data_IF_392621807295
#
_entry.id   IF_392621807295
#
_cell.length_a   1.000
_cell.length_b   1.000
_cell.length_c   1.000
_cell.angle_alpha   90.00
_cell.angle_beta   90.00
_cell.angle_gamma   90.00
#
_symmetry.space_group_name_H-M   'P 1'
#
loop_
_entity.id
_entity.type
_entity.pdbx_description
1 polymer ?
#
# COMPACT_ATOMS: atom_id res chain seq x y z
N UNK A 1 33.96 -26.34 48.29
CA UNK A 1 34.63 -25.36 49.08
C UNK A 1 35.91 -24.43 47.73
N UNK A 2 35.12 -23.13 48.62
CA UNK A 2 36.68 -22.33 47.65
C UNK A 2 36.24 -21.69 45.97
N UNK A 3 35.73 -19.59 46.90
CA UNK A 3 35.54 -19.12 45.48
C UNK A 3 36.79 -18.28 45.94
N UNK A 4 37.10 -17.39 44.75
CA UNK A 4 37.86 -16.14 44.81
C UNK A 4 37.68 -15.91 43.32
N UNK A 5 37.26 -14.79 42.82
CA UNK A 5 36.95 -13.41 42.45
C UNK A 5 38.19 -12.70 42.17
N UNK A 6 38.32 -12.09 40.82
CA UNK A 6 38.77 -10.40 40.42
C UNK A 6 40.41 -10.62 40.08
N UNK A 7 40.40 -9.54 39.01
CA UNK A 7 41.10 -8.04 39.37
C UNK A 7 41.20 -8.01 37.68
N UNK A 8 41.02 -6.75 37.04
CA UNK A 8 41.16 -5.89 36.13
C UNK A 8 42.62 -6.07 35.90
N UNK A 9 42.90 -5.58 34.06
CA UNK A 9 44.10 -4.86 33.85
C UNK A 9 43.54 -4.33 32.11
N UNK A 10 43.69 -3.15 32.45
CA UNK A 10 43.81 -1.94 30.63
C UNK A 10 44.94 -2.31 30.17
N UNK A 11 44.59 -2.20 28.82
CA UNK A 11 45.73 -1.49 28.39
C UNK A 11 45.04 -1.11 26.63
N UNK A 12 45.73 0.13 26.48
CA UNK A 12 45.13 1.20 25.31
C UNK A 12 46.30 0.90 24.42
N UNK A 13 46.14 0.82 23.02
CA UNK A 13 46.47 2.28 22.07
C UNK A 13 45.73 2.46 21.47
N UNK A 14 45.32 4.04 20.72
CA UNK A 14 46.37 4.51 19.79
C UNK A 14 45.73 5.78 19.44
N UNK A 15 46.42 7.11 19.52
CA UNK A 15 45.42 8.07 19.08
C UNK A 15 45.99 8.33 18.01
N UNK A 16 45.00 8.60 16.65
CA UNK A 16 45.89 8.99 14.98
C UNK A 16 45.18 10.67 15.25
N UNK A 17 45.72 11.65 15.16
CA UNK A 17 45.75 13.32 15.14
C UNK A 17 44.71 13.18 13.25
N UNK A 18 43.60 14.01 13.59
CA UNK A 18 43.07 14.32 11.95
C UNK A 18 43.09 15.81 12.79
N UNK A 19 43.82 16.67 11.50
CA UNK A 19 43.88 18.17 11.76
C UNK A 19 42.71 18.55 11.49
N UNK A 20 42.50 19.87 12.61
CA UNK A 20 41.95 21.32 12.60
C UNK A 20 41.70 22.12 11.31
N UNK A 21 40.97 22.14 10.37
CA UNK A 21 40.42 23.06 9.56
C UNK A 21 39.82 24.26 10.06
N UNK A 22 40.39 25.53 10.52
CA UNK A 22 39.78 26.88 11.38
C UNK A 22 39.21 27.57 9.56
N UNK A 23 38.30 28.25 9.27
CA UNK A 23 37.72 29.04 8.67
C UNK A 23 38.56 30.10 8.65
N UNK A 24 38.91 30.61 7.52
CA UNK A 24 39.73 32.33 7.05
C UNK A 24 38.60 32.99 6.41
N UNK A 25 38.21 33.99 6.69
CA UNK A 25 37.62 34.81 6.30
C UNK A 25 38.61 35.83 5.82
N UNK A 26 37.66 35.45 3.98
CA UNK A 26 37.86 36.35 3.01
C UNK A 26 36.97 37.40 2.60
N UNK A 27 36.74 38.82 2.82
CA UNK A 27 35.89 39.30 2.25
C UNK A 27 36.41 39.93 0.74
N UNK A 28 35.71 39.35 -0.47
CA UNK A 28 35.60 40.87 -1.34
C UNK A 28 34.54 41.48 -1.80
N UNK A 29 34.80 42.39 -1.99
CA UNK A 29 34.01 43.95 -2.26
C UNK A 29 33.51 43.36 -3.83
N UNK A 30 32.06 43.30 -3.96
CA UNK A 30 31.59 43.58 -5.41
C UNK A 30 29.92 44.49 -5.11
N UNK A 31 30.28 45.97 -4.95
CA UNK A 31 28.75 46.77 -5.16
C UNK A 31 28.10 46.15 -5.86
N UNK A 32 26.76 46.21 -5.56
CA UNK A 32 25.84 45.70 -6.45
C UNK A 32 24.74 46.87 -6.10
N UNK A 33 24.42 47.86 -7.27
CA UNK A 33 23.80 49.05 -7.28
C UNK A 33 22.22 48.42 -7.20
N UNK A 34 22.02 49.25 -6.24
CA UNK A 34 19.88 48.95 -6.19
C UNK A 34 19.27 49.61 -6.66
N UNK A 35 18.50 49.02 -7.67
CA UNK A 35 17.54 49.81 -8.50
C UNK A 35 15.93 49.57 -7.97
N UNK A 36 15.27 50.67 -6.92
CA UNK A 36 14.25 50.55 -6.85
C UNK A 36 13.32 50.72 -7.63
N UNK A 37 12.35 49.22 -8.18
CA UNK A 37 11.15 49.70 -9.33
C UNK A 37 10.33 49.25 -7.93
N UNK A 38 9.26 50.68 -8.24
CA UNK A 38 8.02 50.91 -7.79
C UNK A 38 6.74 49.75 -8.53
N UNK A 39 6.37 48.96 -8.36
CA UNK A 39 5.40 48.39 -9.05
C UNK A 39 4.00 49.17 -8.68
N UNK A 40 3.06 49.34 -9.58
CA UNK A 40 2.18 50.33 -9.54
C UNK A 40 1.26 48.80 -9.71
N UNK A 41 0.19 48.65 -9.24
CA UNK A 41 -0.94 47.19 -9.76
C UNK A 41 -1.65 47.78 -10.85
N UNK A 42 -1.97 46.85 -11.75
CA UNK A 42 -2.71 47.27 -12.55
C UNK A 42 -3.56 45.24 -12.98
N UNK A 43 -4.49 45.21 -13.34
CA UNK A 43 -5.37 44.29 -13.19
C UNK A 43 -5.60 43.74 -15.14
N UNK A 44 -5.73 42.70 -14.87
CA UNK A 44 -6.54 41.40 -15.69
C UNK A 44 -5.97 41.59 -17.28
N UNK A 45 -5.27 40.33 -17.48
CA UNK A 45 -5.10 39.86 -18.78
C UNK A 45 -5.03 38.27 -18.80
N UNK A 46 -5.67 37.41 -19.69
CA UNK A 46 -5.86 36.62 -19.75
C UNK A 46 -4.51 35.63 -21.08
N UNK A 47 -3.45 35.35 -20.09
CA UNK A 47 -2.32 35.21 -21.22
C UNK A 47 -2.68 33.81 -21.07
N UNK A 48 -3.26 33.04 -22.97
CA UNK A 48 -3.30 32.13 -23.28
C UNK A 48 -1.49 31.15 -23.74
N UNK A 49 -1.25 30.64 -22.94
CA UNK A 49 -0.32 30.07 -23.08
C UNK A 49 0.32 29.25 -24.06
N UNK A 50 0.39 29.35 -25.15
CA UNK A 50 0.90 28.51 -26.50
C UNK A 50 1.67 27.50 -25.77
N UNK A 51 1.25 26.17 -26.16
CA UNK A 51 2.15 25.36 -25.88
C UNK A 51 2.59 24.43 -27.51
N UNK A 52 3.74 24.88 -27.12
CA UNK A 52 5.04 24.20 -28.24
C UNK A 52 4.12 22.62 -28.74
N UNK A 53 3.22 22.25 -29.45
CA UNK A 53 3.39 20.89 -30.02
C UNK A 53 4.46 20.13 -30.21
N UNK A 54 4.70 19.37 -28.85
CA UNK A 54 5.62 18.15 -28.85
C UNK A 54 4.56 16.97 -29.85
N UNK A 55 5.03 16.49 -30.48
CA UNK A 55 4.37 15.13 -31.22
C UNK A 55 4.68 13.86 -30.49
N UNK A 56 4.49 13.76 -29.05
CA UNK A 56 4.14 12.84 -28.33
C UNK A 56 2.47 12.23 -28.90
N UNK A 57 2.81 10.97 -29.26
CA UNK A 57 1.26 9.95 -29.37
C UNK A 57 0.42 10.49 -28.23
N UNK A 58 -0.76 10.65 -28.04
CA UNK A 58 -1.47 10.82 -27.09
C UNK A 58 -1.94 9.48 -26.39
N UNK A 59 -1.26 9.84 -25.18
CA UNK A 59 -1.75 9.24 -23.94
C UNK A 59 -2.40 8.35 -23.93
N UNK A 60 -2.65 7.02 -24.72
CA UNK A 60 -3.73 5.73 -24.46
C UNK A 60 -4.89 6.00 -23.24
N UNK A 61 -4.45 6.01 -22.09
CA UNK A 61 -5.18 5.98 -21.08
C UNK A 61 -5.45 7.46 -20.02
N UNK A 62 -5.12 8.54 -21.20
CA UNK A 62 -5.53 10.05 -20.80
C UNK A 62 -7.40 10.35 -20.36
N UNK A 63 -8.14 9.70 -20.62
CA UNK A 63 -9.13 9.16 -19.84
C UNK A 63 -9.45 8.76 -18.68
N UNK A 64 -7.93 8.34 -17.68
CA UNK A 64 -7.85 7.80 -16.55
C UNK A 64 -7.29 8.50 -15.54
N UNK A 65 -6.89 9.28 -16.03
CA UNK A 65 -6.10 10.86 -15.26
C UNK A 65 -6.65 10.89 -14.13
N UNK A 66 -5.82 11.05 -12.92
CA UNK A 66 -6.30 11.68 -11.58
C UNK A 66 -7.36 13.15 -12.21
N UNK A 67 -8.51 12.88 -11.80
CA UNK A 67 -9.26 14.00 -11.25
C UNK A 67 -9.67 13.95 -9.69
N UNK A 68 -9.45 15.23 -9.25
CA UNK A 68 -9.65 15.41 -7.60
C UNK A 68 -10.99 16.37 -7.44
N UNK A 69 -12.04 15.59 -7.62
CA UNK A 69 -13.38 15.64 -7.17
C UNK A 69 -12.91 16.72 -6.26
N UNK A 70 -13.97 17.74 -5.74
CA UNK A 70 -14.16 18.54 -4.35
C UNK A 70 -15.42 17.78 -3.84
N UNK A 71 -16.12 16.85 -4.35
CA UNK A 71 -17.06 15.95 -4.06
C UNK A 71 -17.15 15.44 -3.03
N UNK A 72 -17.80 15.36 -1.62
CA UNK A 72 -17.29 15.32 -0.01
C UNK A 72 -18.52 13.47 0.16
N UNK A 73 -18.26 12.73 1.01
CA UNK A 73 -19.09 11.48 0.51
C UNK A 73 -19.26 11.18 2.14
N UNK A 74 -20.62 10.90 2.83
CA UNK A 74 -20.73 10.37 3.77
C UNK A 74 -19.90 9.33 4.43
N UNK A 75 -20.20 9.55 6.19
CA UNK A 75 -19.28 8.06 6.62
C UNK A 75 -20.05 6.78 6.06
N UNK A 76 -18.96 5.37 5.91
CA UNK A 76 -19.14 4.82 5.60
C UNK A 76 -20.52 3.54 6.57
N UNK A 77 -21.49 3.27 5.85
CA UNK A 77 -22.89 2.38 6.83
C UNK A 77 -22.04 1.25 6.56
N UNK A 78 -21.97 0.24 7.69
CA UNK A 78 -21.47 -1.22 8.18
C UNK A 78 -22.45 -1.49 6.96
N UNK A 79 -22.40 -3.03 6.30
CA UNK A 79 -22.66 -3.96 5.42
C UNK A 79 -22.33 -5.48 5.44
N UNK A 80 -23.22 -6.34 5.10
CA UNK A 80 -22.69 -7.61 5.17
C UNK A 80 -22.04 -7.98 4.30
N UNK A 81 -21.42 -8.47 4.27
CA UNK A 81 -19.75 -9.16 3.22
C UNK A 81 -20.43 -10.78 2.78
N UNK A 82 -20.40 -11.12 1.79
CA UNK A 82 -20.76 -11.94 1.41
C UNK A 82 -19.58 -12.64 0.55
N UNK A 83 -18.49 -13.12 1.28
CA UNK A 83 -17.26 -14.09 0.92
C UNK A 83 -17.72 -14.42 -0.46
N UNK A 84 -16.80 -13.99 -1.30
CA UNK A 84 -17.04 -15.11 -2.67
C UNK A 84 -16.10 -16.75 -2.78
N UNK A 85 -14.69 -16.70 -1.66
CA UNK A 85 -14.24 -17.93 -1.31
C UNK A 85 -15.24 -19.03 -0.79
N UNK A 86 -16.26 -18.61 0.14
CA UNK A 86 -17.30 -19.10 0.37
C UNK A 86 -18.23 -20.08 -0.42
N UNK A 87 -17.99 -19.43 -1.38
CA UNK A 87 -19.20 -20.35 -2.80
C UNK A 87 -17.80 -21.09 -3.24
N UNK A 88 -16.98 -20.65 -3.70
CA UNK A 88 -15.62 -21.29 -4.25
C UNK A 88 -15.32 -22.55 -3.64
N UNK A 89 -15.43 -22.96 -2.41
CA UNK A 89 -15.35 -23.96 -1.14
C UNK A 89 -16.44 -25.09 -1.63
N UNK A 90 -17.32 -25.18 -1.89
CA UNK A 90 -18.53 -25.88 -2.01
C UNK A 90 -18.54 -26.53 -3.92
N UNK A 91 -17.55 -25.69 -4.49
CA UNK A 91 -17.62 -26.10 -5.92
C UNK A 91 -16.48 -27.54 -5.58
N UNK A 92 -17.06 -28.50 -6.57
CA UNK A 92 -16.72 -29.35 -6.92
C UNK A 92 -14.95 -29.47 -7.46
N UNK A 93 -14.66 -28.49 -8.02
CA UNK A 93 -13.16 -28.26 -8.59
C UNK A 93 -12.77 -26.70 -8.32
N UNK A 94 -12.37 -26.51 -6.88
CA UNK A 94 -12.27 -25.07 -6.53
C UNK A 94 -10.96 -24.25 -7.15
N UNK A 95 -10.58 -25.10 -8.37
CA UNK A 95 -9.31 -24.31 -8.91
C UNK A 95 -9.37 -24.62 -10.19
N UNK A 96 -10.52 -24.71 -11.08
CA UNK A 96 -10.81 -25.04 -12.30
C UNK A 96 -10.57 -24.11 -13.18
N UNK A 97 -10.34 -22.63 -12.78
CA UNK A 97 -10.17 -21.60 -13.96
C UNK A 97 -8.79 -21.86 -14.04
N UNK A 98 -8.06 -22.65 -13.48
CA UNK A 98 -6.46 -22.27 -13.91
C UNK A 98 -6.25 -23.68 -14.65
N UNK A 99 -7.30 -24.47 -15.44
CA UNK A 99 -7.21 -25.72 -15.87
C UNK A 99 -6.69 -25.42 -17.07
N UNK A 100 -6.61 -24.50 -17.49
CA UNK A 100 -6.14 -23.79 -19.21
C UNK A 100 -5.02 -23.33 -18.94
N UNK A 101 -4.31 -22.97 -17.97
CA UNK A 101 -3.26 -21.84 -17.53
C UNK A 101 -1.76 -22.43 -18.40
N UNK A 102 -1.72 -21.88 -19.47
CA UNK A 102 0.00 -22.29 -19.80
C UNK A 102 1.16 -22.36 -18.95
N UNK A 103 0.99 -21.68 -17.90
CA UNK A 103 1.88 -21.79 -16.57
C UNK A 103 1.21 -21.32 -15.27
N UNK A 104 1.73 -21.85 -14.25
CA UNK A 104 1.23 -21.68 -12.69
C UNK A 104 2.44 -22.21 -12.17
N UNK A 105 3.51 -20.68 -11.65
CA UNK A 105 4.61 -20.98 -10.62
C UNK A 105 4.65 -20.43 -9.66
N UNK A 106 4.60 -20.81 -8.19
CA UNK A 106 4.93 -20.03 -7.42
C UNK A 106 6.11 -19.13 -7.15
N UNK A 107 6.08 -17.69 -6.34
CA UNK A 107 6.74 -16.68 -6.38
C UNK A 107 7.89 -17.13 -5.35
N UNK A 108 7.40 -17.75 -3.82
CA UNK A 108 7.60 -18.02 -3.21
C UNK A 108 6.92 -19.22 -2.33
N UNK A 109 7.51 -20.03 -1.63
CA UNK A 109 6.69 -21.14 -1.18
C UNK A 109 5.70 -20.75 -0.04
N UNK A 110 5.55 -19.57 0.71
CA UNK A 110 4.38 -19.23 1.49
C UNK A 110 3.53 -17.87 0.98
N UNK A 111 4.44 -17.11 0.09
CA UNK A 111 3.32 -15.99 -0.75
C UNK A 111 3.08 -16.14 -2.08
N UNK A 112 2.57 -15.92 -2.72
CA UNK A 112 2.70 -15.81 -4.52
C UNK A 112 2.57 -16.77 -5.55
N UNK A 113 2.02 -16.66 -6.63
CA UNK A 113 1.81 -17.70 -7.46
C UNK A 113 1.66 -16.26 -8.69
N UNK A 114 2.45 -16.67 -9.72
CA UNK A 114 2.53 -16.07 -10.93
C UNK A 114 1.60 -17.35 -11.97
N UNK A 115 0.83 -16.63 -13.28
CA UNK A 115 -0.30 -17.39 -13.47
C UNK A 115 -0.01 -16.98 -15.53
N UNK A 116 0.19 -17.89 -16.10
CA UNK A 116 -0.10 -16.99 -17.46
C UNK A 116 -0.89 -17.87 -18.28
N UNK A 117 -1.56 -17.81 -19.35
CA UNK A 117 -2.89 -18.59 -20.19
C UNK A 117 -3.88 -18.02 -19.40
N UNK A 118 -4.32 -17.31 -18.19
CA UNK A 118 -5.52 -17.54 -18.12
C UNK A 118 -6.33 -15.71 -18.12
N UNK A 119 -7.13 -15.85 -18.98
CA UNK A 119 -7.49 -14.11 -19.35
C UNK A 119 -8.76 -13.92 -18.11
N UNK A 120 -8.19 -12.98 -17.06
CA UNK A 120 -8.96 -12.80 -15.71
C UNK A 120 -10.48 -11.46 -16.49
N UNK A 121 -9.96 -11.14 -18.03
CA UNK A 121 -11.67 -10.68 -18.26
C UNK A 121 -12.77 -11.91 -18.89
N UNK A 122 -12.51 -13.32 -19.01
CA UNK A 122 -13.09 -14.35 -19.40
C UNK A 122 -13.57 -14.96 -18.31
N UNK A 123 -13.37 -14.79 -16.96
CA UNK A 123 -14.09 -15.37 -15.83
C UNK A 123 -15.30 -14.77 -15.86
N UNK A 124 -16.09 -16.24 -15.56
CA UNK A 124 -17.57 -15.86 -15.21
C UNK A 124 -17.27 -15.66 -13.78
N UNK A 125 -18.83 -15.72 -13.12
CA UNK A 125 -18.97 -16.03 -11.60
C UNK A 125 -18.15 -17.08 -10.73
N UNK A 126 -18.26 -18.01 -11.43
CA UNK A 126 -17.55 -19.02 -10.90
C UNK A 126 -15.80 -18.89 -11.08
N UNK A 127 -15.65 -18.49 -11.96
CA UNK A 127 -14.26 -18.50 -11.94
C UNK A 127 -14.05 -17.27 -11.12
N UNK A 128 -14.30 -16.34 -10.94
CA UNK A 128 -14.10 -15.21 -9.87
C UNK A 128 -14.13 -15.83 -8.21
N UNK A 129 -15.20 -16.55 -7.74
CA UNK A 129 -15.63 -17.17 -6.76
C UNK A 129 -13.84 -17.91 -6.22
N UNK A 130 -13.45 -18.60 -7.80
CA UNK A 130 -12.27 -19.37 -7.43
C UNK A 130 -11.12 -18.98 -7.45
N UNK A 131 -10.95 -17.83 -7.86
CA UNK A 131 -10.32 -16.57 -7.85
C UNK A 131 -9.87 -16.22 -6.43
N UNK A 132 -10.92 -15.87 -6.19
CA UNK A 132 -11.13 -15.28 -4.91
C UNK A 132 -10.49 -16.33 -3.76
N UNK A 133 -10.86 -17.66 -3.63
CA UNK A 133 -10.26 -18.41 -2.78
C UNK A 133 -8.66 -19.15 -2.89
N UNK A 134 -8.41 -18.77 -4.30
CA UNK A 134 -6.66 -18.66 -4.36
C UNK A 134 -6.20 -17.74 -3.76
N UNK A 135 -6.83 -16.29 -4.39
CA UNK A 135 -5.93 -15.19 -3.67
C UNK A 135 -5.98 -14.95 -2.58
N UNK A 136 -6.99 -15.50 -1.63
CA UNK A 136 -7.29 -15.64 0.03
C UNK A 136 -6.45 -16.66 0.53
N UNK A 137 -6.11 -17.63 0.03
CA UNK A 137 -4.80 -18.91 0.10
C UNK A 137 -3.83 -18.88 -0.06
N UNK A 138 -3.48 -18.09 -0.78
CA UNK A 138 -1.68 -17.52 -1.41
C UNK A 138 -1.91 -16.50 -1.16
N UNK A 139 -2.57 -15.31 -0.72
CA UNK A 139 -2.09 -14.18 -0.19
C UNK A 139 -1.87 -13.41 -1.51
N UNK A 140 -1.17 -13.82 -2.77
CA UNK A 140 -0.94 -12.76 -3.85
C UNK A 140 -1.31 -13.36 -5.04
N UNK A 141 -1.49 -13.51 -6.37
CA UNK A 141 -1.51 -13.57 -7.66
C UNK A 141 -1.12 -12.88 -8.61
N UNK A 142 -0.63 -13.07 -9.67
CA UNK A 142 0.01 -12.43 -10.82
C UNK A 142 -0.19 -12.91 -12.11
N UNK A 143 -0.95 -11.81 -12.46
CA UNK A 143 -1.10 -12.47 -14.25
C UNK A 143 -0.60 -11.60 -15.28
N UNK A 144 -0.26 -12.21 -15.80
CA UNK A 144 0.53 -11.73 -17.39
C UNK A 144 -0.56 -11.57 -18.24
N UNK A 145 0.11 -10.85 -19.59
CA UNK A 145 -0.37 -10.51 -20.50
C UNK A 145 -1.79 -10.32 -20.94
N UNK A 146 -2.43 -9.55 -19.38
CA UNK A 146 -3.75 -9.12 -19.37
C UNK A 146 -4.44 -8.02 -19.87
N UNK A 147 -4.35 -7.13 -21.12
CA UNK A 147 -4.59 -6.40 -21.68
C UNK A 147 -5.51 -5.85 -22.10
N UNK A 148 -6.44 -7.35 -22.19
CA UNK A 148 -8.22 -6.95 -22.33
C UNK A 148 -8.58 -6.59 -21.24
N UNK A 149 -8.31 -7.27 -20.45
CA UNK A 149 -8.93 -6.55 -18.97
C UNK A 149 -8.59 -5.30 -18.64
N UNK A 150 -7.56 -4.67 -18.63
CA UNK A 150 -7.12 -3.59 -19.26
C UNK A 150 -7.62 -2.63 -19.54
N UNK A 151 -8.05 -2.77 -20.47
CA UNK A 151 -9.27 -2.05 -21.85
C UNK A 151 -10.67 -2.01 -21.81
N UNK A 152 -11.01 -3.10 -20.58
CA UNK A 152 -12.39 -3.51 -20.54
C UNK A 152 -13.11 -2.76 -19.84
N UNK A 153 -12.53 -1.39 -19.31
CA UNK A 153 -13.23 0.01 -19.17
C UNK A 153 -13.84 -0.05 -17.68
N UNK A 154 -14.56 1.26 -17.61
CA UNK A 154 -15.08 1.65 -16.25
C UNK A 154 -16.22 0.63 -15.89
N UNK A 155 -17.04 0.20 -16.77
CA UNK A 155 -18.25 -0.41 -16.28
C UNK A 155 -17.86 -2.08 -16.01
N UNK A 156 -16.82 -2.68 -16.75
CA UNK A 156 -16.82 -3.45 -16.30
C UNK A 156 -15.60 -3.75 -15.13
N UNK A 157 -15.33 -3.00 -14.82
CA UNK A 157 -14.32 -2.46 -13.33
C UNK A 157 -15.42 -2.56 -12.33
N UNK A 158 -16.56 -1.90 -12.46
CA UNK A 158 -17.47 -2.00 -11.64
C UNK A 158 -18.33 -3.40 -11.13
N UNK A 159 -18.50 -3.95 -12.15
CA UNK A 159 -18.95 -5.20 -11.99
C UNK A 159 -18.29 -6.23 -11.72
N UNK A 160 -16.79 -6.28 -12.05
CA UNK A 160 -15.13 -6.84 -11.66
C UNK A 160 -15.59 -6.76 -10.09
N UNK A 161 -15.11 -5.22 -9.58
CA UNK A 161 -14.73 -5.08 -7.95
C UNK A 161 -16.49 -6.25 -7.35
N UNK A 162 -17.18 -5.55 -7.52
CA UNK A 162 -18.71 -5.73 -7.09
C UNK A 162 -19.02 -7.14 -6.69
N UNK A 163 -18.24 -7.90 -7.83
CA UNK A 163 -18.66 -9.32 -7.54
C UNK A 163 -17.80 -9.82 -5.83
N UNK A 164 -16.50 -8.80 -5.76
CA UNK A 164 -15.97 -9.32 -4.43
C UNK A 164 -16.50 -8.35 -3.48
N UNK A 165 -17.37 -7.19 -3.10
CA UNK A 165 -17.86 -6.57 -1.94
C UNK A 165 -18.08 -4.88 -2.65
N UNK A 166 -18.51 -4.49 -1.65
CA UNK A 166 -18.61 -3.28 -1.95
C UNK A 166 -17.18 -2.14 -2.17
N UNK A 167 -17.67 -1.63 -3.68
CA UNK A 167 -16.65 -0.90 -4.05
C UNK A 167 -15.75 0.44 -3.04
N UNK A 168 -14.66 0.58 -2.68
CA UNK A 168 -14.07 1.50 -2.10
C UNK A 168 -14.22 2.99 -2.68
N UNK A 169 -14.65 3.88 -2.21
CA UNK A 169 -14.30 5.13 -2.77
C UNK A 169 -13.10 5.88 -1.74
N UNK A 170 -11.94 5.54 -2.05
CA UNK A 170 -11.39 6.50 -1.76
C UNK A 170 -10.96 7.48 -1.13
N UNK A 171 -11.00 8.13 0.26
CA UNK A 171 -11.07 9.53 0.66
C UNK A 171 -9.65 10.66 0.09
N UNK A 172 -9.06 10.26 -0.16
CA UNK A 172 -7.80 11.47 -0.16
C UNK A 172 -7.41 11.57 -1.77
N UNK A 173 -7.52 10.33 -2.42
CA UNK A 173 -6.56 10.26 -3.88
C UNK A 173 -7.21 10.40 -4.91
N UNK A 174 -6.42 10.91 -6.15
CA UNK A 174 -7.17 10.80 -7.52
C UNK A 174 -8.03 9.71 -7.91
N UNK A 175 -9.27 10.12 -8.40
CA UNK A 175 -9.93 8.96 -9.21
C UNK A 175 -10.24 9.20 -10.74
N UNK A 176 -10.27 8.56 -11.30
CA UNK A 176 -11.06 9.10 -13.02
C UNK A 176 -12.49 9.62 -12.87
N UNK A 177 -12.48 11.08 -13.68
CA UNK A 177 -13.51 12.07 -13.67
C UNK A 177 -14.70 10.84 -12.97
N UNK A 178 -15.42 9.99 -14.18
CA UNK A 178 -16.47 9.06 -14.38
C UNK A 178 -16.38 8.39 -13.52
N UNK A 179 -15.55 7.61 -12.72
CA UNK A 179 -15.09 6.62 -12.04
C UNK A 179 -14.97 6.61 -10.41
N UNK A 180 -15.64 6.76 -9.14
CA UNK A 180 -14.92 7.39 -8.26
C UNK A 180 -14.13 6.14 -7.59
N UNK A 181 -14.92 4.69 -7.86
CA UNK A 181 -14.39 3.79 -7.00
C UNK A 181 -13.29 3.26 -7.60
N UNK A 182 -12.53 3.55 -8.97
CA UNK A 182 -11.08 3.51 -9.26
C UNK A 182 -10.43 4.04 -8.57
N UNK A 183 -9.48 3.81 -8.01
CA UNK A 183 -8.31 4.27 -7.34
C UNK A 183 -7.05 4.42 -7.61
N UNK A 184 -6.67 5.78 -8.09
CA UNK A 184 -5.20 5.87 -8.89
C UNK A 184 -4.13 5.70 -8.07
N UNK A 185 -3.40 5.07 -8.08
CA UNK A 185 -1.71 5.72 -7.98
C UNK A 185 -0.86 5.65 -8.78
N UNK A 186 -0.77 7.35 -8.93
CA UNK A 186 0.32 8.04 -10.30
C UNK A 186 1.18 9.33 -10.04
N UNK A 187 1.76 8.91 -10.70
CA UNK A 187 3.14 10.05 -10.68
C UNK A 187 3.31 10.29 -12.52
N UNK A 188 3.62 11.18 -12.16
CA UNK A 188 3.89 11.78 -13.47
C UNK A 188 5.21 12.46 -13.87
N UNK A 189 5.61 11.94 -15.10
CA UNK A 189 6.76 12.66 -15.82
C UNK A 189 7.14 13.62 -15.07
N UNK A 190 6.61 14.55 -15.24
CA UNK A 190 7.36 16.32 -15.02
C UNK A 190 7.01 17.29 -14.03
N UNK A 191 5.88 16.66 -13.00
CA UNK A 191 5.61 16.89 -11.65
C UNK A 191 4.82 15.78 -10.73
N UNK A 192 5.94 15.89 -9.17
CA UNK A 192 5.82 14.75 -8.58
C UNK A 192 5.25 15.18 -7.10
N UNK A 193 3.78 14.68 -6.60
CA UNK A 193 3.73 15.28 -5.64
C UNK A 193 3.48 14.44 -3.98
N UNK A 194 4.83 13.52 -4.56
CA UNK A 194 5.02 12.66 -3.39
C UNK A 194 6.54 12.97 -3.20
N UNK A 195 6.62 13.98 -1.91
CA UNK A 195 8.09 14.74 -1.29
C UNK A 195 8.23 13.34 -0.25
N UNK A 196 7.31 12.57 0.17
CA UNK A 196 7.54 11.56 1.26
C UNK A 196 8.58 11.22 1.57
N UNK A 197 9.31 10.66 0.54
CA UNK A 197 10.73 10.35 0.43
C UNK A 197 12.16 10.90 0.76
N UNK A 198 11.97 12.27 0.42
CA UNK A 198 13.00 12.95 0.21
C UNK A 198 14.01 13.43 1.72
N UNK A 199 13.24 13.19 2.94
CA UNK A 199 13.85 13.47 4.12
C UNK A 199 13.93 12.12 4.67
N UNK A 200 13.87 10.74 3.63
CA UNK A 200 13.60 9.46 4.05
C UNK A 200 15.05 8.67 3.77
N UNK A 201 15.78 7.89 4.47
CA UNK A 201 16.61 6.95 3.65
C UNK A 201 16.37 5.81 3.13
N UNK A 202 14.59 5.50 3.13
CA UNK A 202 13.89 4.61 2.44
C UNK A 202 12.62 4.54 2.05
N UNK A 203 12.20 4.14 0.84
CA UNK A 203 10.91 4.26 0.40
C UNK A 203 10.07 3.02 1.02
N UNK A 204 10.31 2.53 1.48
CA UNK A 204 9.39 1.43 2.10
C UNK A 204 8.37 1.77 3.40
N UNK A 205 7.07 1.76 3.32
CA UNK A 205 6.07 1.81 4.33
C UNK A 205 4.65 1.07 3.97
N UNK A 206 5.30 -0.19 4.75
CA UNK A 206 4.67 -1.72 4.99
C UNK A 206 3.32 -1.07 5.60
N UNK A 207 1.88 -1.72 4.37
CA UNK A 207 0.44 -1.17 5.05
C UNK A 207 -0.12 -2.58 4.36
N UNK A 208 -1.44 -2.60 5.07
CA UNK A 208 -2.70 -2.82 4.55
C UNK A 208 -3.59 -2.24 4.12
N UNK A 209 -3.88 -2.42 3.08
CA UNK A 209 -4.78 -1.33 2.07
C UNK A 209 -6.06 -0.83 3.26
N UNK A 210 -5.83 0.87 3.58
CA UNK A 210 -6.89 1.67 4.45
C UNK A 210 -7.86 0.73 5.86
N UNK A 211 -6.50 -0.11 6.07
CA UNK A 211 -7.06 -0.66 7.36
C UNK A 211 -7.33 0.22 9.14
N UNK A 212 -7.41 1.42 8.40
CA UNK A 212 -8.31 2.05 9.56
C UNK A 212 -10.22 1.96 9.28
N UNK A 213 -10.12 1.71 8.56
CA UNK A 213 -11.37 1.56 8.10
C UNK A 213 -12.55 0.44 8.91
N UNK A 214 -13.86 0.62 9.20
CA UNK A 214 -13.89 -0.19 10.17
C UNK A 214 -14.34 -1.55 9.18
N UNK A 215 -14.59 -1.62 7.98
CA UNK A 215 -14.54 -2.94 6.92
C UNK A 215 -13.78 -2.24 5.97
N UNK A 216 -12.42 -2.70 6.14
CA UNK A 216 -11.54 -3.28 5.56
C UNK A 216 -11.47 -3.51 3.82
N UNK A 217 -10.87 -2.87 3.01
CA UNK A 217 -10.64 -4.05 1.68
C UNK A 217 -10.03 -5.08 2.13
N UNK A 218 -10.75 -6.26 0.90
CA UNK A 218 -10.14 -7.41 0.87
C UNK A 218 -9.59 -7.91 0.15
N UNK A 219 -9.74 -8.28 -1.02
CA UNK A 219 -9.49 -8.73 -2.38
C UNK A 219 -9.26 -7.41 -3.15
N UNK A 220 -8.01 -7.11 -3.26
CA UNK A 220 -7.51 -5.95 -4.25
C UNK A 220 -7.09 -6.29 -5.40
N UNK A 221 -7.33 -6.04 -6.84
CA UNK A 221 -6.92 -5.78 -8.09
C UNK A 221 -6.22 -4.43 -8.50
N UNK A 222 -4.63 -4.28 -9.13
CA UNK A 222 -4.01 -3.99 -9.21
C UNK A 222 -3.39 -4.21 -10.78
N UNK A 223 -3.40 -2.86 -11.31
CA UNK A 223 -2.61 -2.83 -12.81
C UNK A 223 -1.81 -1.33 -13.12
N UNK A 224 -0.89 -1.52 -13.92
CA UNK A 224 -0.46 -0.23 -14.41
C UNK A 224 -0.94 0.08 -15.98
N UNK A 225 -1.22 1.36 -16.30
CA UNK A 225 -1.81 1.82 -17.24
C UNK A 225 -0.70 2.18 -18.01
N UNK A 226 0.36 2.39 -17.27
CA UNK A 226 1.71 3.09 -17.62
C UNK A 226 2.93 2.72 -16.84
N UNK A 227 3.91 2.49 -16.79
CA UNK A 227 4.96 1.86 -15.87
C UNK A 227 6.70 2.29 -16.61
N UNK A 228 7.31 3.07 -15.35
CA UNK A 228 8.70 3.19 -16.23
C UNK A 228 9.56 1.98 -16.67
N UNK A 229 10.30 2.45 -17.06
CA UNK A 229 11.30 1.09 -17.85
C UNK A 229 11.90 0.25 -16.97
N UNK A 230 12.20 0.83 -15.54
CA UNK A 230 12.56 0.33 -14.70
C UNK A 230 12.81 1.08 -13.16
N UNK A 231 12.44 -0.08 -11.87
CA UNK A 231 12.07 0.33 -10.77
C UNK A 231 10.52 0.54 -10.97
N UNK A 232 9.70 0.73 -9.38
CA UNK A 232 8.27 1.11 -9.56
C UNK A 232 8.12 -0.36 -8.64
N UNK A 233 8.52 -1.26 -8.34
CA UNK A 233 8.38 -2.76 -7.79
C UNK A 233 7.39 -2.58 -6.96
N UNK A 234 6.70 -3.76 -6.39
CA UNK A 234 5.51 -3.63 -5.46
C UNK A 234 6.30 -4.34 -4.44
N UNK A 235 6.38 -4.63 -3.29
CA UNK A 235 6.61 -5.72 -2.25
C UNK A 235 5.35 -5.89 -1.15
N UNK A 236 5.49 -7.11 -1.35
CA UNK A 236 4.51 -7.70 -0.77
C UNK A 236 5.25 -8.95 0.95
N UNK A 237 4.44 -8.83 1.80
CA UNK A 237 4.78 -9.77 3.19
C UNK A 237 3.38 -10.55 3.66
N UNK A 238 3.59 -11.95 3.84
CA UNK A 238 2.35 -12.65 4.28
C UNK A 238 2.47 -12.55 6.28
N UNK A 239 1.34 -11.61 6.13
CA UNK A 239 0.68 -11.71 7.60
C UNK A 239 0.62 -13.12 8.09
N UNK A 240 0.41 -14.03 7.68
CA UNK A 240 0.28 -15.69 8.10
C UNK A 240 1.80 -16.08 8.66
N UNK A 241 2.72 -15.92 7.11
CA UNK A 241 3.87 -16.19 8.02
C UNK A 241 4.56 -15.78 9.32
N UNK A 242 4.62 -14.22 8.71
CA UNK A 242 4.89 -13.63 10.27
C UNK A 242 4.69 -14.00 11.34
N UNK A 243 3.11 -14.18 11.71
CA UNK A 243 2.26 -14.73 13.03
C UNK A 243 2.88 -15.87 13.17
N UNK A 244 3.02 -17.39 12.64
CA UNK A 244 3.98 -18.02 12.50
C UNK A 244 5.43 -18.71 12.86
N UNK A 245 5.66 -17.56 12.04
CA UNK A 245 7.48 -17.22 13.10
C UNK A 245 7.65 -17.04 14.59
N UNK A 246 6.75 -16.18 15.48
CA UNK A 246 6.83 -16.10 16.53
C UNK A 246 6.61 -16.93 17.14
N UNK A 247 6.88 -16.97 18.69
CA UNK A 247 7.47 -18.13 19.22
C UNK A 247 5.21 -18.60 20.00
N UNK A 248 5.03 -19.37 20.31
CA UNK A 248 3.45 -19.83 20.46
C UNK A 248 3.08 -19.06 22.07
N UNK A 249 3.47 -19.08 22.93
CA UNK A 249 3.18 -18.16 24.12
C UNK A 249 3.13 -16.62 23.76
N UNK A 250 3.84 -15.65 22.74
CA UNK A 250 3.65 -14.62 22.26
C UNK A 250 2.50 -14.39 21.63
N UNK A 251 2.60 -15.23 20.46
CA UNK A 251 1.12 -15.40 19.52
C UNK A 251 -0.18 -15.75 20.71
N UNK A 252 -0.11 -16.13 21.65
CA UNK A 252 -1.19 -16.38 22.44
C UNK A 252 -1.50 -15.32 23.25
N UNK A 253 -0.28 -13.80 23.49
CA UNK A 253 -0.47 -12.99 23.86
C UNK A 253 -1.18 -11.83 23.27
N UNK A 254 -0.38 -11.80 21.66
CA UNK A 254 -1.05 -11.32 21.12
C UNK A 254 -2.52 -11.15 20.79
N UNK A 255 -2.94 -12.12 20.75
CA UNK A 255 -4.37 -12.94 20.17
C UNK A 255 -5.26 -12.28 21.44
N UNK A 256 -4.91 -11.79 22.45
CA UNK A 256 -5.54 -10.93 23.26
C UNK A 256 -5.69 -9.38 22.95
N UNK A 257 -4.96 -8.81 22.81
CA UNK A 257 -4.75 -7.74 21.94
C UNK A 257 -5.48 -7.00 20.36
N UNK A 258 -5.64 -5.70 21.28
CA UNK A 258 -6.62 -5.15 20.03
C UNK A 258 -5.71 -3.62 19.69
N UNK A 259 -5.37 -3.07 18.41
CA UNK A 259 -5.30 -1.40 18.24
C UNK A 259 -5.65 -0.68 17.55
N UNK A 260 -5.77 0.42 17.91
CA UNK A 260 -6.50 1.77 17.06
C UNK A 260 -5.72 1.98 15.59
N UNK A 261 -6.32 1.31 14.43
CA UNK A 261 -6.10 2.18 12.94
C UNK A 261 -6.63 3.37 12.59
N UNK A 262 -5.64 4.13 12.29
CA UNK A 262 -5.80 5.24 12.34
C UNK A 262 -5.76 6.45 10.69
N UNK A 263 -6.73 6.93 10.24
CA UNK A 263 -6.50 7.44 8.70
C UNK A 263 -6.57 8.88 8.75
N UNK A 264 -6.18 9.13 10.36
CA UNK A 264 -5.85 11.30 10.25
C UNK A 264 -4.59 11.74 10.14
N UNK A 265 -3.75 10.88 10.25
CA UNK A 265 -2.79 10.91 9.44
C UNK A 265 -2.10 11.24 8.32
N UNK A 266 -3.15 10.32 7.56
CA UNK A 266 -2.99 10.37 6.04
C UNK A 266 -4.14 11.83 5.46
N UNK A 267 -4.85 11.77 6.35
CA UNK A 267 -5.80 13.21 5.95
C UNK A 267 -5.16 14.35 6.19
N UNK A 268 -4.48 14.55 7.42
CA UNK A 268 -3.66 15.65 7.30
C UNK A 268 -2.79 15.88 6.78
N UNK A 269 -2.12 14.81 6.28
CA UNK A 269 -1.24 14.60 5.06
C UNK A 269 -1.90 15.10 3.69
N UNK A 270 -2.46 14.55 3.15
CA UNK A 270 -3.55 15.48 2.06
C UNK A 270 -3.90 16.72 2.04
N UNK A 271 -4.55 17.34 3.18
CA UNK A 271 -4.79 18.52 3.45
C UNK A 271 -3.53 19.62 3.68
N UNK A 272 -2.72 19.04 3.83
CA UNK A 272 -1.00 19.93 3.52
C UNK A 272 -0.57 20.26 2.34
N UNK A 273 -1.25 20.31 1.47
CA UNK A 273 -1.26 20.35 0.14
C UNK A 273 -0.35 19.51 -0.66
N UNK A 274 0.15 18.35 -0.19
CA UNK A 274 1.06 17.61 -0.79
C UNK A 274 1.02 16.37 -1.84
N UNK A 275 -0.46 16.22 -2.02
CA UNK A 275 -1.07 15.39 -2.57
C UNK A 275 -2.30 16.29 -3.53
N UNK A 276 -2.42 17.51 -3.43
CA UNK A 276 -3.26 18.09 -4.32
C UNK A 276 -4.84 18.29 -3.29
N UNK A 277 -4.42 18.10 -1.90
CA UNK A 277 -5.40 19.14 -0.61
C UNK A 277 -6.65 18.46 -0.63
N UNK A 278 -7.01 17.19 -0.69
CA UNK A 278 -8.48 16.70 -0.78
C UNK A 278 -8.62 15.70 0.08
N UNK A 279 -9.97 15.94 1.38
CA UNK A 279 -9.83 14.68 2.05
C UNK A 279 -11.31 14.92 1.82
N UNK A 280 -12.45 13.86 1.13
CA UNK A 280 -14.01 13.73 0.37
C UNK A 280 -13.98 12.67 1.22
N UNK A 281 -14.08 12.34 2.96
CA UNK A 281 -14.52 12.00 4.09
C UNK A 281 -13.32 12.05 4.93
N UNK A 282 -14.70 12.52 6.27
CA UNK A 282 -13.83 12.22 7.40
C UNK A 282 -12.71 11.55 7.46
N UNK A 283 -12.19 11.53 8.49
CA UNK A 283 -11.08 10.69 8.52
C UNK A 283 -11.47 9.91 10.33
N UNK A 284 -10.92 9.22 9.55
CA UNK A 284 -12.12 7.69 10.61
C UNK A 284 -10.36 6.90 11.47
N UNK A 285 -11.19 6.37 13.01
CA UNK A 285 -10.39 5.81 13.67
C UNK A 285 -10.82 4.17 14.11
N UNK A 286 -10.12 3.24 14.44
CA UNK A 286 -11.16 2.02 14.45
C UNK A 286 -10.34 0.98 15.30
N UNK A 287 -10.71 0.15 16.13
CA UNK A 287 -10.00 -0.68 16.96
C UNK A 287 -10.15 -1.74 15.96
N UNK A 288 -9.33 -2.52 15.89
CA UNK A 288 -8.93 -3.80 15.04
C UNK A 288 -8.06 -4.82 16.37
N UNK A 289 -8.50 -6.52 15.86
CA UNK A 289 -7.49 -7.35 16.45
C UNK A 289 -6.08 -7.32 16.09
N UNK A 290 -5.28 -7.43 17.02
CA UNK A 290 -3.79 -7.52 16.86
C UNK A 290 -3.80 -9.17 15.64
N UNK A 291 -4.27 -9.71 16.10
CA UNK A 291 -4.44 -11.02 15.24
C UNK A 291 -5.69 -11.45 14.78
N UNK A 292 -5.62 -11.08 13.53
CA UNK A 292 -7.26 -11.78 12.88
C UNK A 292 -7.66 -12.98 12.39
N UNK A 293 -8.58 -13.61 11.95
CA UNK A 293 -8.46 -14.86 11.45
C UNK A 293 -9.20 -14.82 10.23
N UNK A 294 -9.01 -15.13 9.01
CA UNK A 294 -9.72 -15.08 7.99
C UNK A 294 -11.07 -15.73 7.95
N UNK A 295 -12.53 -15.30 7.00
CA UNK A 295 -13.37 -15.91 7.30
C UNK A 295 -13.39 -16.86 6.71
N UNK A 296 -13.00 -17.20 5.35
CA UNK A 296 -12.74 -18.55 4.61
C UNK A 296 -11.96 -19.66 4.87
N UNK A 297 -10.49 -18.51 4.84
CA UNK A 297 -9.74 -20.10 4.86
C UNK A 297 -9.42 -20.32 6.56
N UNK A 298 -10.11 -19.77 7.75
CA UNK A 298 -9.67 -20.05 9.19
C UNK A 298 -8.07 -19.87 9.29
N UNK A 299 -6.94 -19.39 8.81
CA UNK A 299 -6.07 -18.93 8.77
C UNK A 299 -5.38 -17.66 9.69
N UNK A 300 -5.09 -17.68 10.71
CA UNK A 300 -4.57 -16.35 11.84
C UNK A 300 -3.42 -15.66 11.09
N UNK A 301 -3.71 -13.86 10.85
CA UNK A 301 -3.04 -13.11 10.55
C UNK A 301 -2.59 -12.20 11.17
N UNK A 302 -1.10 -11.69 11.54
CA UNK A 302 -0.57 -10.51 12.38
C UNK A 302 -1.23 -9.25 11.58
N UNK A 303 -2.79 -8.41 12.22
CA UNK A 303 -3.40 -7.31 11.65
C UNK A 303 -2.41 -6.06 12.01
N UNK A 304 -0.94 -5.85 12.18
CA UNK A 304 -0.63 -4.59 12.27
C UNK A 304 -0.11 -4.09 11.30
N UNK A 305 0.04 -2.56 10.94
CA UNK A 305 1.46 -1.79 10.04
C UNK A 305 1.67 -0.44 10.27
N UNK A 306 2.91 -0.32 9.99
CA UNK A 306 3.38 1.14 10.37
C UNK A 306 2.64 2.01 9.82
N UNK A 307 1.99 2.18 9.26
CA UNK A 307 1.14 3.05 8.20
C UNK A 307 0.29 3.74 8.96
N UNK A 308 -0.62 2.70 9.35
CA UNK A 308 -2.06 3.15 10.14
C UNK A 308 -2.34 2.90 11.44
N UNK A 309 -1.56 1.21 12.26
CA UNK A 309 -1.30 0.56 13.35
C UNK A 309 -0.73 2.04 14.56
N UNK A 310 -1.42 2.79 14.78
CA UNK A 310 -1.18 3.43 16.45
C UNK A 310 -0.57 3.09 17.62
N UNK A 311 -1.96 2.34 18.59
CA UNK A 311 -1.62 1.98 19.28
C UNK A 311 -2.35 0.51 20.05
N UNK A 312 -1.97 0.36 20.88
CA UNK A 312 -2.59 -0.75 21.15
C UNK A 312 -3.80 -0.79 22.46
N UNK A 313 -4.59 -0.87 22.38
CA UNK A 313 -5.81 -1.05 23.81
C UNK A 313 -5.31 -1.40 25.08
N UNK A 314 -5.17 -0.72 26.13
CA UNK A 314 -5.11 -1.59 26.99
C UNK A 314 -3.62 -1.41 27.78
N UNK A 315 -2.77 -1.35 26.42
CA UNK A 315 -1.35 -0.90 27.16
C UNK A 315 -0.88 0.37 27.17
N UNK A 316 -0.20 0.64 28.18
CA UNK A 316 0.77 2.14 28.39
C UNK A 316 1.21 2.69 27.37
N UNK A 317 1.70 3.74 27.06
CA UNK A 317 2.31 3.99 26.07
C UNK A 317 3.65 3.73 25.41
N UNK A 318 4.64 3.47 26.43
CA UNK A 318 6.02 2.64 26.06
C UNK A 318 5.62 1.42 26.31
N UNK A 319 5.00 0.53 26.57
CA UNK A 319 4.23 -0.66 26.31
C UNK A 319 4.23 -1.64 24.85
N UNK A 320 3.06 -0.17 24.20
CA UNK A 320 2.40 0.29 23.24
C UNK A 320 3.32 -0.06 22.28
N UNK A 321 4.41 1.40 21.95
CA UNK A 321 5.52 1.92 21.22
C UNK A 321 6.69 0.74 21.26
N UNK A 322 6.96 0.05 22.34
CA UNK A 322 7.88 -0.93 22.13
C UNK A 322 7.45 -2.45 21.13
N UNK A 323 6.20 -2.97 21.91
CA UNK A 323 5.84 -4.08 20.92
C UNK A 323 5.29 -3.79 19.71
N UNK A 324 4.82 -2.23 19.44
CA UNK A 324 4.87 -2.05 17.66
C UNK A 324 5.46 -2.13 17.00
N UNK A 325 6.71 -1.19 17.38
CA UNK A 325 8.21 -1.30 17.06
C UNK A 325 8.46 -2.88 17.02
N UNK A 326 8.45 -3.19 17.31
CA UNK A 326 9.11 -4.84 17.81
C UNK A 326 8.16 -5.57 16.10
N UNK A 327 7.16 -5.83 16.20
CA UNK A 327 6.05 -5.69 15.39
C UNK A 327 6.45 -4.92 13.63
N UNK A 328 6.86 -4.05 13.93
CA UNK A 328 7.09 -3.45 12.60
C UNK A 328 8.37 -3.95 11.75
N UNK A 329 9.62 -3.92 12.73
CA UNK A 329 10.79 -4.47 12.65
C UNK A 329 10.55 -5.69 11.89
N UNK A 330 9.91 -6.59 12.65
CA UNK A 330 9.54 -8.18 11.97
C UNK A 330 8.80 -8.35 10.50
N UNK A 331 7.81 -7.20 10.76
CA UNK A 331 8.00 -7.43 9.21
C UNK A 331 8.25 -6.69 8.22
N UNK A 332 9.31 -5.98 8.57
CA UNK A 332 10.35 -5.61 7.47
C UNK A 332 11.42 -5.91 7.52
N UNK A 333 12.31 -6.61 8.55
CA UNK A 333 13.14 -7.23 7.87
C UNK A 333 13.04 -8.90 7.56
N UNK A 334 12.48 -9.10 7.56
CA UNK A 334 11.60 -10.74 7.65
C UNK A 334 11.90 -10.58 6.06
N UNK A 335 13.04 -10.59 5.02
CA UNK A 335 13.04 -11.12 3.46
C UNK A 335 12.74 -12.24 3.01
N UNK A 336 12.73 -13.35 3.97
CA UNK A 336 12.25 -14.73 3.64
C UNK A 336 10.64 -15.05 3.61
N UNK A 337 9.50 -13.82 4.32
CA UNK A 337 8.46 -13.96 3.98
C UNK A 337 7.95 -12.91 3.04
N UNK A 338 8.85 -12.57 2.42
CA UNK A 338 8.32 -11.44 1.18
C UNK A 338 8.35 -11.60 -0.05
N UNK A 339 7.78 -11.35 -0.95
CA UNK A 339 7.67 -11.48 -2.83
C UNK A 339 7.84 -10.16 -3.30
N UNK A 340 8.43 -10.55 -4.16
CA UNK A 340 8.58 -8.90 -4.68
C UNK A 340 7.86 -9.20 -6.08
N UNK A 341 7.25 -8.17 -6.85
CA UNK A 341 6.52 -8.26 -8.06
C UNK A 341 7.25 -6.96 -9.18
N UNK A 342 7.93 -7.41 -9.90
CA UNK A 342 8.41 -7.01 -10.90
C UNK A 342 7.63 -6.64 -12.06
N UNK A 343 7.30 -5.22 -12.59
CA UNK A 343 6.58 -5.04 -13.32
C UNK A 343 6.43 -5.10 -14.63
N UNK A 344 5.78 -5.73 -15.58
CA UNK A 344 5.68 -6.12 -16.77
C UNK A 344 4.50 -5.34 -17.63
N UNK A 345 4.88 -4.80 -18.57
CA UNK A 345 3.40 -4.01 -19.32
C UNK A 345 2.38 -5.58 -19.00
N UNK A 346 1.03 -5.13 -19.65
CA UNK A 346 -0.21 -6.04 -19.24
C UNK A 346 -0.40 -7.21 -17.94
N UNK A 347 0.57 -6.52 -17.14
CA UNK A 347 0.35 -7.25 -15.79
C UNK A 347 -1.02 -6.95 -14.89
N UNK A 348 -1.29 -7.91 -14.55
CA UNK A 348 -2.48 -7.55 -12.79
C UNK A 348 -2.40 -8.50 -12.37
N UNK A 349 -2.35 -7.58 -10.82
CA UNK A 349 -1.90 -8.30 -9.83
C UNK A 349 -3.35 -8.60 -8.76
N UNK A 350 -3.59 -9.40 -8.27
CA UNK A 350 -4.32 -9.83 -7.14
C UNK A 350 -3.42 -9.74 -6.00
N UNK A 351 -4.36 -9.63 -4.63
CA UNK A 351 -4.00 -9.78 -3.41
C UNK A 351 -5.22 -9.75 -2.01
N UNK A 352 -4.41 -10.23 -1.16
CA UNK A 352 -5.52 -9.90 0.16
C UNK A 352 -5.58 -9.09 0.86
N UNK A 353 -5.94 -8.37 0.95
CA UNK A 353 -5.10 -7.13 2.35
C UNK A 353 -5.42 -7.84 3.83
N UNK A 354 -6.15 -8.62 3.62
CA UNK A 354 -6.63 -9.51 5.28
C UNK A 354 -5.35 -10.20 5.91
N UNK A 355 -4.72 -10.89 4.82
CA UNK A 355 -3.39 -11.97 5.05
C UNK A 355 -1.78 -11.31 4.52
N UNK A 356 -1.65 -10.08 3.96
CA UNK A 356 -0.74 -9.42 3.47
C UNK A 356 -0.80 -8.08 4.03
N UNK A 357 0.30 -7.52 3.99
CA UNK A 357 0.82 -6.10 3.72
C UNK A 357 1.83 -6.10 2.42
N UNK A 358 1.60 -5.11 1.91
CA UNK A 358 2.88 -4.46 0.71
C UNK A 358 3.44 -3.29 0.85
N UNK A 359 4.42 -2.86 0.23
CA UNK A 359 4.95 -1.59 -0.10
C UNK A 359 5.37 -1.20 -1.34
N UNK A 360 4.69 -0.46 -1.67
CA UNK A 360 5.13 0.84 -2.70
C UNK A 360 7.04 1.10 -3.09
N UNK A 361 8.19 0.99 -4.15
CA UNK A 361 9.30 1.11 -4.00
C UNK A 361 9.13 2.55 -5.10
N UNK A 362 9.88 3.39 -4.31
CA UNK A 362 9.98 4.78 -5.24
C UNK A 362 11.42 4.59 -5.52
N UNK A 363 12.11 3.91 -6.45
CA UNK A 363 13.47 4.09 -6.72
C UNK A 363 13.42 4.35 -8.22
N UNK A 364 12.41 5.34 -9.19
CA UNK A 364 12.21 5.26 -10.21
C UNK A 364 12.28 7.16 -10.39
N UNK A 365 12.21 7.27 -9.62
CA UNK A 365 12.53 9.33 -9.52
C UNK A 365 13.46 9.84 -10.50
N UNK A 366 14.50 9.33 -10.94
CA UNK A 366 15.08 10.14 -11.51
C UNK A 366 15.14 10.03 -12.83
N UNK A 367 14.25 8.74 -13.78
CA UNK A 367 13.68 8.41 -14.55
C UNK A 367 13.17 9.33 -15.52
N UNK A 368 12.62 10.46 -14.41
CA UNK A 368 11.14 11.17 -15.12
C UNK A 368 10.01 10.59 -16.04
N UNK A 369 10.29 8.83 -15.60
CA UNK A 369 8.53 8.38 -16.53
C UNK A 369 7.67 8.16 -15.62
N UNK A 370 6.47 8.23 -16.01
CA UNK A 370 5.17 8.05 -15.92
C UNK A 370 4.98 7.06 -15.22
N UNK A 371 4.27 7.04 -13.83
CA UNK A 371 3.85 5.23 -13.57
C UNK A 371 1.99 5.56 -13.24
N UNK A 372 1.37 5.07 -14.11
CA UNK A 372 0.05 5.08 -13.66
C UNK A 372 -0.87 4.04 -13.40
N UNK A 373 -1.17 3.49 -11.98
CA UNK A 373 -1.78 2.57 -11.44
C UNK A 373 -2.96 2.67 -11.38
N UNK A 374 -4.06 1.80 -11.62
CA UNK A 374 -5.63 1.64 -11.40
C UNK A 374 -5.73 0.53 -10.15
N UNK A 375 -6.46 0.77 -9.17
CA UNK A 375 -6.53 -0.01 -8.20
C UNK A 375 -8.40 -0.32 -8.51
N UNK A 376 -8.77 -1.30 -8.07
CA UNK A 376 -9.83 -1.75 -7.80
C UNK A 376 -10.29 -2.19 -6.23
N UNK A 377 -11.21 -1.85 -4.95
CA UNK A 377 -10.76 -2.19 -4.02
C UNK A 377 -12.11 -2.35 -3.04
N UNK A 378 -12.62 -3.85 -3.18
CA UNK A 378 -14.30 -4.04 -3.23
C UNK A 378 -13.67 -3.95 -1.25
N UNK A 379 -14.69 -3.46 -0.10
CA UNK A 379 -14.62 -4.08 0.99
C UNK A 379 -15.20 -5.30 1.64
N UNK A 380 -14.21 -5.65 2.43
CA UNK A 380 -14.52 -7.14 2.81
C UNK A 380 -15.51 -7.15 4.38
N UNK A 381 -15.11 -8.10 4.81
CA UNK A 381 -15.67 -8.30 6.38
C UNK A 381 -15.07 -6.93 7.49
N UNK A 382 -15.61 -6.80 8.95
CA UNK A 382 -15.05 -6.30 9.33
C UNK A 382 -13.74 -7.14 10.21
N UNK A 383 -12.44 -6.70 10.90
CA UNK A 383 -11.75 -7.90 11.13
C UNK A 383 -12.35 -9.03 12.20
N UNK A 384 -11.98 -10.25 12.04
CA UNK A 384 -12.68 -10.92 12.94
C UNK A 384 -11.51 -11.33 13.75
N UNK A 385 -11.53 -11.01 15.28
CA UNK A 385 -10.57 -11.86 16.17
C UNK A 385 -10.25 -12.99 16.20
N UNK A 386 -8.94 -13.25 16.43
CA UNK A 386 -8.38 -15.02 16.53
C UNK A 386 -8.93 -15.67 17.80
N UNK A 387 -8.88 -14.61 19.01
CA UNK A 387 -9.70 -15.01 20.06
C UNK A 387 -10.85 -14.92 20.03
N UNK A 388 -11.96 -15.61 20.41
CA UNK A 388 -13.32 -15.83 19.90
C UNK A 388 -13.89 -14.13 21.44
N UNK A 389 -13.34 -14.41 22.46
CA UNK A 389 -13.51 -13.81 23.32
C UNK A 389 -13.34 -12.11 23.29
N UNK A 390 -11.92 -11.68 22.43
CA UNK A 390 -11.63 -10.85 22.08
C UNK A 390 -13.05 -9.64 21.59
N UNK A 391 -13.62 -8.77 22.75
CA UNK A 391 -14.41 -7.86 22.26
C UNK A 391 -13.82 -6.59 21.70
N UNK A 392 -14.25 -6.12 20.19
CA UNK A 392 -14.09 -5.19 20.07
C UNK A 392 -14.88 -4.05 19.87
N UNK A 393 -14.28 -2.54 20.53
CA UNK A 393 -15.41 -1.62 20.90
C UNK A 393 -15.78 -1.08 19.72
#
# INVERSE_FOLDING_TARGET
MLARMSQYGLYLPGATRFPSLTPTSHYADTMSTTVTTTIAASTESSAKLSLGQSSEEPYRYSHLLPHFSTQTYPPLAPFQHADPGHRALKLEHPRAFLDNASSVMELTPNLGTEVSGVNLKDLDGSGRDQLALAVAQRGLLVFRDQQDFIDAGPEFYRQWGSHFGRLHIHPTSGHPEKVPEVHLVYRDAKSTFNFEIDDSITTTVWHSGVSYELQPPGLTTFFLLSQPTTGGDTLFTSQISTLKRLSPPFVAFLRTLKAIHSGVEQANFSKSGKRGGIVRREPVEHVHPLVRRHPVTGEEALYVNKQFTRRIVGLKREESETLLKFLYDHIDKSADLQARVKWSPNTVVLWDNRVTAHSAIVDYKESKERRHGARITPQAERPIPADPNLVLD
#
